data_IF_319707732068
#
_entry.id   IF_319707732068
#
_cell.length_a   1.000
_cell.length_b   1.000
_cell.length_c   1.000
_cell.angle_alpha   90.00
_cell.angle_beta   90.00
_cell.angle_gamma   90.00
#
_symmetry.space_group_name_H-M   'P 1'
#
loop_
_entity.id
_entity.type
_entity.pdbx_description
1 polymer ?
#
# COMPACT_ATOMS: atom_id res chain seq x y z
N UNK A 1 25.66 -28.42 2.34
CA UNK A 1 24.39 -29.36 2.58
C UNK A 1 23.57 -28.84 3.88
N UNK A 2 21.78 -28.25 3.35
CA UNK A 2 20.94 -27.59 4.84
C UNK A 2 19.98 -28.38 4.99
N UNK A 3 19.71 -29.69 4.84
CA UNK A 3 18.80 -30.30 5.39
C UNK A 3 18.99 -31.67 5.77
N UNK A 4 18.38 -32.31 6.68
CA UNK A 4 18.56 -33.78 6.85
C UNK A 4 18.00 -34.98 6.23
N UNK A 5 17.42 -34.61 5.05
CA UNK A 5 16.43 -35.33 4.47
C UNK A 5 17.62 -36.16 3.61
N UNK A 6 17.00 -37.83 3.92
CA UNK A 6 17.95 -38.73 3.21
C UNK A 6 18.08 -38.53 1.58
N UNK A 7 19.64 -38.87 1.14
CA UNK A 7 19.65 -38.47 -0.46
C UNK A 7 18.55 -39.46 -1.59
N UNK A 8 17.99 -40.46 -1.12
CA UNK A 8 16.90 -41.12 -2.09
C UNK A 8 15.69 -40.19 -1.99
N UNK A 9 15.40 -39.39 -1.32
CA UNK A 9 14.12 -38.96 -0.96
C UNK A 9 14.48 -37.60 -1.63
N UNK A 10 15.73 -36.99 -1.80
CA UNK A 10 16.01 -35.95 -2.41
C UNK A 10 16.19 -36.35 -4.07
N UNK A 11 16.43 -37.54 -4.51
CA UNK A 11 16.21 -37.71 -6.02
C UNK A 11 14.72 -37.68 -5.96
N UNK A 12 13.77 -38.63 -5.58
CA UNK A 12 12.49 -38.65 -5.75
C UNK A 12 11.70 -37.18 -5.66
N UNK A 13 12.21 -36.22 -5.20
CA UNK A 13 11.83 -34.89 -4.90
C UNK A 13 12.04 -34.17 -6.25
N UNK A 14 13.51 -34.37 -6.79
CA UNK A 14 13.81 -33.83 -7.96
C UNK A 14 13.12 -34.13 -9.30
N UNK A 15 12.76 -35.49 -9.40
CA UNK A 15 12.24 -36.41 -10.27
C UNK A 15 10.57 -35.44 -10.37
N UNK A 16 10.37 -35.33 -9.19
CA UNK A 16 9.04 -34.67 -8.71
C UNK A 16 8.57 -33.18 -9.56
N UNK A 17 9.99 -32.43 -9.00
CA UNK A 17 10.07 -31.11 -9.74
C UNK A 17 10.15 -31.08 -10.87
N UNK A 18 10.99 -31.78 -11.58
CA UNK A 18 11.39 -32.08 -13.20
C UNK A 18 10.02 -32.15 -13.95
N UNK A 19 9.12 -32.64 -13.51
CA UNK A 19 7.32 -33.04 -14.23
C UNK A 19 7.27 -31.65 -14.05
N UNK A 20 7.46 -30.44 -12.85
CA UNK A 20 6.49 -29.70 -12.88
C UNK A 20 7.68 -28.37 -12.30
N UNK A 21 8.74 -27.97 -13.12
CA UNK A 21 9.42 -26.90 -12.32
C UNK A 21 8.63 -25.77 -11.81
N UNK A 22 7.40 -25.39 -12.62
CA UNK A 22 6.65 -23.72 -12.33
C UNK A 22 6.20 -24.22 -11.01
N UNK A 23 5.60 -25.55 -10.38
CA UNK A 23 5.52 -25.41 -9.31
C UNK A 23 6.33 -25.19 -7.71
N UNK A 24 7.78 -25.26 -8.06
CA UNK A 24 8.74 -24.98 -7.26
C UNK A 24 8.99 -25.97 -6.24
N UNK A 25 8.23 -27.21 -6.29
CA UNK A 25 8.26 -28.36 -5.25
C UNK A 25 9.70 -28.69 -4.49
N UNK A 26 10.54 -28.45 -5.12
CA UNK A 26 11.89 -28.61 -4.36
C UNK A 26 12.75 -27.42 -3.86
N UNK A 27 12.30 -25.96 -4.04
CA UNK A 27 12.36 -25.00 -3.13
C UNK A 27 11.75 -25.31 -2.18
N UNK A 28 10.44 -25.17 -1.93
CA UNK A 28 9.68 -24.87 -0.97
C UNK A 28 9.75 -25.68 -0.42
N UNK A 29 10.13 -27.49 -0.16
CA UNK A 29 10.62 -28.09 0.67
C UNK A 29 11.62 -27.94 1.79
N UNK A 30 12.63 -27.35 0.35
CA UNK A 30 14.01 -26.95 1.15
C UNK A 30 13.77 -26.10 2.40
N UNK A 31 12.62 -24.66 1.87
CA UNK A 31 12.45 -23.55 2.68
C UNK A 31 12.04 -23.90 3.90
N UNK A 32 11.06 -25.02 3.71
CA UNK A 32 10.31 -24.84 4.93
C UNK A 32 11.08 -26.33 6.20
N UNK A 33 12.31 -26.93 5.68
CA UNK A 33 12.89 -27.70 6.19
C UNK A 33 14.10 -26.74 7.22
N UNK A 34 14.58 -25.96 6.24
CA UNK A 34 15.16 -24.62 6.76
C UNK A 34 14.60 -23.57 7.65
N UNK A 35 13.86 -23.35 7.40
CA UNK A 35 12.92 -22.61 8.81
C UNK A 35 12.83 -23.49 9.92
N UNK A 36 12.30 -24.81 9.58
CA UNK A 36 11.33 -25.82 10.59
C UNK A 36 12.66 -25.87 11.59
N UNK A 37 14.28 -25.84 11.16
CA UNK A 37 15.56 -26.16 12.11
C UNK A 37 15.90 -25.41 12.52
N UNK A 38 15.65 -24.19 12.06
CA UNK A 38 16.15 -22.68 12.73
C UNK A 38 15.24 -22.10 13.54
N UNK A 39 13.69 -21.98 13.58
CA UNK A 39 12.74 -21.40 14.43
C UNK A 39 11.79 -22.36 14.90
N UNK A 40 11.91 -24.02 14.50
CA UNK A 40 10.89 -24.43 14.55
C UNK A 40 9.95 -24.74 13.63
N UNK A 41 8.88 -25.93 13.97
CA UNK A 41 7.79 -26.29 13.41
C UNK A 41 6.54 -25.23 12.82
N UNK A 42 6.50 -24.40 14.29
CA UNK A 42 5.02 -23.79 14.33
C UNK A 42 5.29 -22.28 13.36
N UNK A 43 6.43 -21.94 13.56
CA UNK A 43 7.30 -20.91 12.53
C UNK A 43 7.25 -21.03 10.78
N UNK A 44 7.62 -22.24 10.95
CA UNK A 44 7.58 -22.62 9.44
C UNK A 44 6.30 -23.43 8.31
N UNK A 45 5.18 -23.05 9.32
CA UNK A 45 3.99 -23.69 9.27
C UNK A 45 3.00 -22.29 8.74
N UNK A 46 3.52 -20.96 10.30
CA UNK A 46 2.92 -20.03 9.86
C UNK A 46 3.88 -19.15 8.55
N UNK A 47 4.84 -19.30 8.42
CA UNK A 47 5.34 -19.01 7.04
C UNK A 47 4.97 -19.42 5.81
N UNK A 48 4.94 -21.08 5.48
CA UNK A 48 4.17 -21.39 4.36
C UNK A 48 2.57 -21.07 4.25
N UNK A 49 2.13 -20.44 5.55
CA UNK A 49 0.86 -20.14 5.10
C UNK A 49 0.28 -18.88 4.80
N UNK A 50 1.34 -17.56 5.11
CA UNK A 50 1.29 -16.21 4.67
C UNK A 50 2.46 -16.43 3.40
N UNK A 51 2.89 -16.95 2.70
CA UNK A 51 3.47 -17.01 1.48
C UNK A 51 2.86 -17.73 0.54
N UNK A 52 1.70 -18.45 0.95
CA UNK A 52 0.24 -18.86 0.37
C UNK A 52 -0.85 -18.18 0.34
N UNK A 53 -1.03 -17.24 1.46
CA UNK A 53 -2.10 -16.82 1.12
C UNK A 53 -1.51 -15.20 0.36
N UNK A 54 -0.87 -14.70 -0.20
CA UNK A 54 0.37 -13.48 -0.41
C UNK A 54 0.05 -13.84 -1.89
N UNK A 55 0.16 -14.86 -2.39
CA UNK A 55 -0.04 -15.61 -3.53
C UNK A 55 -0.54 -15.97 -3.97
N UNK A 56 -2.17 -17.03 -3.48
CA UNK A 56 -2.79 -17.61 -3.74
C UNK A 56 -3.88 -16.43 -4.28
N UNK A 57 -4.21 -15.65 -3.61
CA UNK A 57 -5.47 -14.47 -3.64
C UNK A 57 -5.21 -14.02 -5.03
N UNK A 58 -4.14 -14.18 -5.91
CA UNK A 58 -3.86 -13.38 -7.16
C UNK A 58 -3.98 -14.49 -8.46
N UNK A 59 -4.11 -16.29 -8.13
CA UNK A 59 -4.45 -16.76 -8.58
C UNK A 59 -5.58 -17.42 -8.82
N UNK A 60 -7.02 -16.36 -8.19
CA UNK A 60 -8.58 -16.89 -7.94
C UNK A 60 -8.67 -15.13 -7.54
N UNK A 61 -8.85 -14.34 -8.80
CA UNK A 61 -9.89 -13.35 -8.76
C UNK A 61 -10.85 -13.51 -8.85
N UNK A 62 -11.18 -14.15 -7.77
CA UNK A 62 -13.03 -14.53 -7.50
C UNK A 62 -13.09 -14.44 -5.97
N UNK A 63 -14.00 -12.97 -5.66
CA UNK A 63 -14.12 -12.91 -3.83
C UNK A 63 -15.00 -14.17 -3.61
N UNK A 64 -15.42 -14.59 -1.73
CA UNK A 64 -14.97 -13.48 -1.19
C UNK A 64 -14.58 -13.37 0.59
N UNK A 65 -14.43 -12.37 1.04
CA UNK A 65 -14.06 -11.77 2.55
C UNK A 65 -14.26 -12.99 3.37
N UNK A 66 -13.38 -13.20 4.38
CA UNK A 66 -13.59 -13.74 6.05
C UNK A 66 -12.75 -14.81 6.58
N UNK A 67 -11.94 -13.76 6.99
CA UNK A 67 -10.85 -14.42 8.36
C UNK A 67 -9.83 -13.64 8.62
N UNK A 68 -10.31 -12.44 9.15
CA UNK A 68 -9.66 -11.66 10.60
C UNK A 68 -10.30 -12.86 11.70
N UNK A 69 -8.86 -13.33 12.02
CA UNK A 69 -9.21 -14.28 13.11
C UNK A 69 -8.04 -13.95 14.24
N UNK A 70 -8.22 -13.40 15.13
CA UNK A 70 -7.63 -12.88 16.23
C UNK A 70 -6.51 -14.23 16.58
N UNK A 71 -4.97 -13.40 16.77
CA UNK A 71 -3.98 -14.59 17.64
C UNK A 71 -3.60 -13.41 18.91
N UNK A 72 -4.32 -13.18 19.68
CA UNK A 72 -3.43 -13.45 20.89
C UNK A 72 -2.52 -13.48 21.42
N UNK A 73 -1.71 -13.54 21.84
CA UNK A 73 -0.63 -14.26 23.47
C UNK A 73 0.39 -15.34 22.38
N UNK A 74 1.25 -15.26 21.80
CA UNK A 74 2.18 -16.96 22.96
C UNK A 74 3.59 -15.64 23.42
N UNK A 75 3.18 -15.20 24.77
CA UNK A 75 4.29 -14.36 25.51
C UNK A 75 5.21 -16.19 25.53
N UNK A 76 6.38 -16.47 25.68
CA UNK A 76 7.41 -17.60 26.50
C UNK A 76 8.57 -16.36 26.73
N UNK A 77 8.80 -16.23 27.98
CA UNK A 77 9.89 -15.09 28.83
C UNK A 77 11.15 -16.30 28.44
N UNK A 78 11.90 -15.59 27.81
CA UNK A 78 13.43 -15.66 28.95
C UNK A 78 14.16 -13.86 28.60
N UNK A 79 14.44 -13.44 29.33
CA UNK A 79 15.67 -12.61 30.07
C UNK A 79 16.16 -11.68 29.06
N UNK A 80 16.23 -10.14 29.39
CA UNK A 80 17.37 -9.65 29.62
C UNK A 80 17.22 -8.17 28.44
N UNK A 81 15.86 -7.16 28.21
CA UNK A 81 16.98 -5.87 28.45
C UNK A 81 17.44 -5.08 26.99
N UNK A 82 16.17 -4.86 26.37
CA UNK A 82 16.20 -3.65 25.61
C UNK A 82 14.54 -3.66 25.01
N UNK A 83 13.67 -2.70 25.46
CA UNK A 83 12.72 -2.29 24.89
C UNK A 83 13.10 -2.31 22.95
N UNK A 84 12.63 -3.34 22.25
CA UNK A 84 12.62 -3.77 20.98
C UNK A 84 10.93 -2.82 20.73
N UNK A 85 10.86 -1.72 20.57
CA UNK A 85 9.85 -1.05 19.47
C UNK A 85 9.85 -1.83 18.40
N UNK A 86 8.45 -2.65 18.30
CA UNK A 86 7.91 -3.29 16.81
C UNK A 86 8.43 -1.83 15.77
N UNK A 87 9.05 -1.81 14.84
CA UNK A 87 9.46 -1.07 13.85
C UNK A 87 7.88 -1.74 12.91
N UNK A 88 7.23 -0.39 12.75
CA UNK A 88 5.91 -0.86 11.37
C UNK A 88 6.82 -1.03 10.26
N UNK A 89 8.13 -1.08 9.86
CA UNK A 89 8.88 -1.34 9.17
C UNK A 89 9.01 -2.57 8.71
N UNK A 90 8.70 -3.89 9.28
CA UNK A 90 9.32 -5.50 9.42
C UNK A 90 8.51 -5.96 9.13
N UNK A 91 7.03 -5.55 9.52
CA UNK A 91 5.46 -6.33 9.63
C UNK A 91 5.53 -6.68 8.13
N UNK A 92 5.96 -8.21 7.38
CA UNK A 92 5.54 -8.68 6.12
C UNK A 92 4.31 -8.40 5.36
N UNK A 93 3.42 -7.83 6.69
CA UNK A 93 1.35 -7.48 6.12
C UNK A 93 1.56 -6.44 5.26
N UNK A 94 0.79 -6.84 4.34
CA UNK A 94 0.96 -5.21 3.63
C UNK A 94 -0.49 -4.53 3.97
N UNK A 95 -0.60 -4.40 5.61
CA UNK A 95 -1.60 -3.64 6.32
C UNK A 95 -0.65 -2.66 7.16
N UNK A 96 -0.72 -1.11 6.72
CA UNK A 96 0.37 -0.39 7.60
C UNK A 96 -1.49 0.86 8.21
N UNK A 97 -1.18 1.29 9.46
CA UNK A 97 -1.85 2.16 9.97
C UNK A 97 -0.90 3.63 9.95
N UNK A 98 -1.70 4.19 9.66
CA UNK A 98 -0.72 5.88 9.05
C UNK A 98 -2.21 6.88 9.69
N UNK A 99 -1.71 7.71 10.39
CA UNK A 99 -2.44 8.62 11.13
C UNK A 99 -2.45 9.86 10.19
N UNK A 100 -4.03 10.55 10.10
CA UNK A 100 -4.58 11.51 8.92
C UNK A 100 -3.34 12.80 8.60
N UNK A 101 -3.49 13.37 9.27
CA UNK A 101 -2.59 14.64 9.40
C UNK A 101 -1.13 14.32 8.48
N UNK A 102 -0.31 12.86 8.56
CA UNK A 102 0.32 12.38 7.82
C UNK A 102 0.62 12.31 6.27
N UNK A 103 -0.78 11.61 6.24
CA UNK A 103 -1.45 11.31 4.30
C UNK A 103 -2.27 12.55 3.85
N UNK A 104 -3.15 13.50 4.41
CA UNK A 104 -3.53 14.26 4.06
C UNK A 104 -2.97 15.50 4.14
N UNK A 105 -2.99 16.22 2.55
CA UNK A 105 -2.03 17.40 2.24
C UNK A 105 -0.36 17.23 2.82
N UNK A 106 0.19 15.88 2.15
CA UNK A 106 1.47 15.48 2.14
C UNK A 106 1.40 14.84 0.73
N UNK A 107 3.26 15.09 0.75
CA UNK A 107 3.54 14.39 -0.70
C UNK A 107 3.43 13.05 -0.42
N UNK A 108 3.37 11.83 -2.25
CA UNK A 108 3.69 10.67 -1.87
C UNK A 108 4.87 10.17 -1.61
N UNK A 109 5.83 11.57 -1.72
CA UNK A 109 7.32 10.75 -1.83
C UNK A 109 8.01 10.69 0.14
N UNK A 110 6.98 11.59 0.85
CA UNK A 110 6.55 11.45 2.65
C UNK A 110 5.99 10.41 2.96
N UNK A 111 4.64 10.39 2.02
CA UNK A 111 3.88 9.07 2.38
C UNK A 111 4.49 7.74 2.21
N UNK A 112 5.20 7.46 1.15
CA UNK A 112 5.99 6.27 1.01
C UNK A 112 7.02 6.07 1.88
N UNK A 113 7.84 7.15 2.65
CA UNK A 113 8.23 7.06 3.75
C UNK A 113 8.30 6.76 5.10
N UNK A 114 6.90 7.40 5.44
CA UNK A 114 6.35 6.68 6.62
C UNK A 114 5.91 5.74 6.66
N UNK A 115 5.15 4.97 5.16
CA UNK A 115 4.37 3.68 5.29
C UNK A 115 5.89 2.14 4.94
N UNK A 116 7.20 3.21 5.49
CA UNK A 116 7.87 2.19 5.20
C UNK A 116 8.65 1.40 3.95
N UNK A 117 7.97 2.04 2.58
CA UNK A 117 8.28 1.25 1.70
C UNK A 117 9.49 1.97 0.91
N UNK A 118 9.97 2.84 1.34
CA UNK A 118 11.34 3.48 1.25
C UNK A 118 12.44 3.82 2.06
N UNK A 119 13.70 3.62 1.92
CA UNK A 119 14.61 3.78 2.99
C UNK A 119 14.47 5.64 3.36
N UNK A 120 14.18 6.33 1.92
CA UNK A 120 14.67 7.93 2.53
C UNK A 120 13.46 8.67 1.43
N UNK A 121 12.76 10.04 2.24
CA UNK A 121 12.72 10.88 1.20
C UNK A 121 13.01 11.08 -0.30
N UNK A 122 13.95 11.48 -0.40
CA UNK A 122 13.98 11.29 -1.97
C UNK A 122 14.49 10.45 -2.79
N UNK A 123 14.78 8.98 -1.90
CA UNK A 123 14.54 7.43 -2.71
C UNK A 123 12.96 7.52 -3.24
N UNK A 124 11.98 7.93 -2.30
CA UNK A 124 10.81 7.51 -2.49
C UNK A 124 10.50 8.93 -4.09
N UNK A 125 10.72 10.05 -3.76
CA UNK A 125 11.22 10.86 -5.02
C UNK A 125 11.51 10.49 -6.51
N UNK A 126 12.60 9.37 -6.32
CA UNK A 126 13.36 9.22 -7.32
C UNK A 126 12.32 8.10 -7.99
N UNK A 127 11.66 7.27 -7.18
CA UNK A 127 11.03 6.39 -7.55
C UNK A 127 9.42 6.69 -8.50
N UNK A 128 9.40 7.75 -8.09
CA UNK A 128 7.86 8.79 -8.38
C UNK A 128 8.47 8.91 -9.65
N UNK A 129 9.82 9.53 -9.82
CA UNK A 129 10.29 10.42 -11.21
C UNK A 129 10.69 8.99 -12.23
N UNK A 130 10.55 8.10 -12.10
CA UNK A 130 10.77 7.02 -13.12
C UNK A 130 9.35 6.19 -13.26
N UNK A 131 8.16 6.60 -13.03
CA UNK A 131 6.75 5.63 -12.55
C UNK A 131 6.89 4.39 -12.28
N UNK A 132 7.82 4.36 -10.67
CA UNK A 132 7.57 3.21 -10.25
C UNK A 132 6.87 2.77 -9.13
N UNK A 133 6.49 4.02 -8.60
CA UNK A 133 5.16 4.19 -7.63
C UNK A 133 3.77 4.18 -8.22
N UNK A 134 2.75 3.27 -8.15
CA UNK A 134 1.46 3.16 -8.19
C UNK A 134 0.50 3.21 -7.20
N UNK A 135 -0.74 4.25 -7.38
CA UNK A 135 -1.60 4.32 -6.29
C UNK A 135 -2.45 3.49 -6.72
N UNK A 136 -3.38 3.39 -6.11
CA UNK A 136 -4.96 2.64 -6.31
C UNK A 136 -5.92 3.58 -6.51
N UNK A 137 -6.63 3.51 -7.53
CA UNK A 137 -8.07 4.91 -7.51
C UNK A 137 -8.90 3.57 -7.52
N UNK A 138 -9.84 3.97 -6.87
CA UNK A 138 -11.70 3.79 -7.10
C UNK A 138 -12.00 4.18 -8.34
N UNK A 139 -12.29 3.04 -9.36
CA UNK A 139 -12.76 3.53 -10.93
C UNK A 139 -13.69 4.48 -11.33
N UNK A 140 -13.76 5.90 -10.57
CA UNK A 140 -14.64 6.56 -11.29
C UNK A 140 -14.67 7.08 -12.81
N UNK A 141 -15.15 6.28 -13.80
CA UNK A 141 -15.75 6.50 -15.22
C UNK A 141 -14.67 6.21 -16.26
N UNK A 142 -15.39 5.13 -16.96
CA UNK A 142 -14.81 4.51 -18.06
C UNK A 142 -13.61 3.11 -17.97
N UNK A 143 -14.03 1.91 -17.47
CA UNK A 143 -13.47 0.91 -18.36
C UNK A 143 -14.43 -0.34 -16.77
N UNK A 144 -15.22 -1.18 -17.88
CA UNK A 144 -15.52 -2.45 -16.93
C UNK A 144 -15.83 -2.78 -16.14
N UNK A 145 -17.17 -3.71 -16.45
CA UNK A 145 -18.25 -3.85 -15.49
C UNK A 145 -16.93 -5.28 -14.82
N UNK A 146 -16.09 -4.75 -13.27
CA UNK A 146 -15.14 -5.79 -12.30
C UNK A 146 -14.89 -4.78 -11.12
N UNK A 147 -14.79 -5.48 -10.10
CA UNK A 147 -14.86 -4.86 -8.65
C UNK A 147 -13.30 -4.72 -8.36
N UNK A 148 -12.61 -4.26 -9.37
CA UNK A 148 -11.27 -4.43 -9.64
C UNK A 148 -10.52 -2.56 -9.06
N UNK A 149 -9.37 -2.71 -8.35
CA UNK A 149 -8.88 -1.49 -8.00
C UNK A 149 -7.94 -1.33 -9.31
N UNK A 150 -8.29 0.11 -10.12
CA UNK A 150 -7.38 0.53 -11.25
C UNK A 150 -6.14 0.93 -10.49
N UNK A 151 -5.33 1.39 -11.04
CA UNK A 151 -3.39 1.27 -10.46
C UNK A 151 -3.07 2.89 -11.68
N UNK A 152 -3.12 3.94 -10.74
CA UNK A 152 -2.50 4.81 -11.55
C UNK A 152 -1.10 5.72 -11.09
N UNK A 153 -0.37 5.21 -12.06
CA UNK A 153 1.21 6.06 -11.72
C UNK A 153 1.04 6.73 -11.02
N UNK A 154 1.77 7.23 -9.92
CA UNK A 154 2.17 8.21 -9.15
C UNK A 154 2.99 8.98 -9.88
N UNK A 155 2.68 10.54 -10.43
CA UNK A 155 3.41 11.47 -11.28
C UNK A 155 3.81 12.52 -9.77
N UNK A 156 4.82 13.29 -10.29
CA UNK A 156 5.44 14.60 -9.29
C UNK A 156 3.96 15.91 -9.28
N UNK A 157 3.10 15.22 -8.87
CA UNK A 157 1.71 15.73 -8.05
C UNK A 157 2.12 16.58 -6.75
N UNK A 158 1.03 17.76 -6.62
CA UNK A 158 0.79 18.48 -5.71
C UNK A 158 0.41 17.42 -4.20
N UNK A 159 0.47 18.01 -3.19
CA UNK A 159 0.21 17.51 -1.86
C UNK A 159 -1.41 17.71 -1.49
N UNK A 160 -1.93 18.26 -2.31
CA UNK A 160 -3.72 19.03 -2.62
C UNK A 160 -3.96 17.35 -3.09
N UNK A 161 -3.83 16.28 -4.18
CA UNK A 161 -4.10 14.87 -4.90
C UNK A 161 -4.50 14.17 -4.11
N UNK A 162 -3.27 13.99 -3.22
CA UNK A 162 -3.30 13.00 -1.89
C UNK A 162 -4.39 11.89 -0.84
N UNK A 163 -5.29 13.35 -1.15
CA UNK A 163 -6.64 13.05 -0.47
C UNK A 163 -7.66 13.00 -1.71
N UNK A 164 -7.30 12.85 -2.61
CA UNK A 164 -8.32 12.33 -3.74
C UNK A 164 -8.07 11.04 -4.00
N UNK A 165 -7.17 10.70 -3.86
CA UNK A 165 -6.26 9.44 -4.05
C UNK A 165 -7.52 8.03 -2.37
N UNK A 166 -7.43 8.98 -1.59
CA UNK A 166 -8.09 7.96 -0.18
C UNK A 166 -9.28 7.31 -0.20
N UNK A 167 -8.93 5.98 -0.61
CA UNK A 167 -11.11 5.11 -0.77
C UNK A 167 -11.34 5.71 0.97
N UNK A 168 -13.05 5.89 0.54
CA UNK A 168 -13.91 6.15 1.55
C UNK A 168 -13.19 6.71 3.13
N UNK A 169 -11.81 7.80 2.49
CA UNK A 169 -11.59 8.56 3.47
C UNK A 169 -10.51 7.62 4.91
N UNK A 170 -10.43 6.10 4.41
CA UNK A 170 -9.73 5.41 5.44
C UNK A 170 -8.82 4.68 4.94
N UNK A 171 -8.54 4.73 3.81
CA UNK A 171 -7.93 3.45 3.14
C UNK A 171 -7.02 3.99 1.89
N UNK A 172 -5.72 4.05 1.41
CA UNK A 172 -4.71 4.24 0.76
C UNK A 172 -4.12 3.11 0.16
N UNK A 173 -3.91 2.67 -1.07
CA UNK A 173 -3.09 1.38 -1.35
C UNK A 173 -2.52 2.04 -2.17
N UNK A 174 -1.09 1.53 -1.43
CA UNK A 174 0.19 2.10 -2.57
C UNK A 174 0.98 0.92 -2.68
N UNK A 175 1.55 0.65 -4.19
CA UNK A 175 2.27 -0.35 -4.96
C UNK A 175 3.75 0.26 -5.53
N UNK A 176 4.68 -0.31 -5.23
CA UNK A 176 6.15 -0.35 -5.64
C UNK A 176 6.32 -1.38 -6.48
N UNK A 177 6.54 -1.19 -8.27
CA UNK A 177 6.76 -2.33 -8.97
C UNK A 177 5.75 -3.53 -9.37
N UNK A 178 5.97 -4.11 -9.34
CA UNK A 178 5.19 -5.44 -9.55
C UNK A 178 4.95 -5.89 -8.08
N UNK A 179 5.77 -6.21 -7.43
CA UNK A 179 5.62 -7.15 -6.25
C UNK A 179 5.32 -5.98 -4.63
N UNK A 180 6.20 -4.98 -4.72
CA UNK A 180 5.68 -4.64 -3.63
C UNK A 180 4.46 -3.87 -3.15
N UNK A 181 3.58 -4.44 -2.65
CA UNK A 181 2.38 -3.60 -2.18
C UNK A 181 1.90 -3.39 -0.73
N UNK A 182 1.33 -2.10 -0.87
CA UNK A 182 1.09 -1.50 0.76
C UNK A 182 -0.36 -1.10 0.56
N UNK A 183 -1.32 -1.74 1.86
CA UNK A 183 -2.70 -1.24 2.21
C UNK A 183 -2.53 -0.09 3.45
N UNK A 184 -2.61 0.97 3.50
CA UNK A 184 -2.60 1.97 4.52
C UNK A 184 -3.67 2.12 4.67
N UNK A 185 -4.09 2.19 6.11
CA UNK A 185 -5.42 2.21 7.13
C UNK A 185 -4.93 3.99 7.52
N UNK A 186 -5.56 4.58 7.27
CA UNK A 186 -5.75 5.92 7.66
C UNK A 186 -6.50 6.01 8.72
N UNK A 187 -6.29 6.34 9.56
CA UNK A 187 -7.00 6.88 11.29
C UNK A 187 -6.64 7.77 11.81
N UNK A 188 -7.64 8.06 12.63
CA UNK A 188 -7.71 9.49 13.05
C UNK A 188 -6.65 10.25 14.07
N UNK A 189 -5.72 11.24 14.22
CA UNK A 189 -4.88 11.76 15.08
C UNK A 189 -5.04 11.13 16.68
N UNK A 190 -6.32 11.01 16.74
CA UNK A 190 -6.53 10.96 17.98
C UNK A 190 -7.07 9.61 18.69
N UNK A 191 -6.73 8.88 17.61
CA UNK A 191 -7.68 7.20 17.69
C UNK A 191 -5.88 6.73 17.45
N UNK A 192 -4.64 7.13 16.60
CA UNK A 192 -3.82 6.56 17.00
C UNK A 192 -2.55 6.77 17.83
N UNK A 193 -2.75 8.41 18.40
CA UNK A 193 -2.25 8.27 19.77
C UNK A 193 -2.59 7.20 20.51
N UNK A 194 -3.92 6.68 20.88
CA UNK A 194 -4.35 6.10 21.56
C UNK A 194 -4.13 4.67 21.53
N UNK A 195 -3.55 4.52 20.08
CA UNK A 195 -3.22 3.06 20.00
C UNK A 195 -1.77 2.68 19.96
N UNK A 196 -0.98 3.76 20.46
CA UNK A 196 0.49 4.17 20.73
C UNK A 196 1.38 3.49 19.88
N UNK A 197 1.23 3.55 18.09
CA UNK A 197 1.68 3.27 17.44
C UNK A 197 2.74 4.17 17.26
N UNK A 198 3.77 3.93 16.62
CA UNK A 198 4.75 5.31 16.17
C UNK A 198 5.33 5.02 15.07
N UNK A 199 4.86 6.16 14.28
CA UNK A 199 4.92 6.24 12.37
C UNK A 199 6.17 7.13 12.47
N UNK A 200 7.63 7.01 11.30
CA UNK A 200 8.55 7.62 11.12
C UNK A 200 7.54 9.15 10.07
N UNK A 201 8.15 10.17 11.06
CA UNK A 201 7.64 11.55 10.70
C UNK A 201 6.72 11.99 11.48
N UNK A 202 6.17 11.11 12.44
CA UNK A 202 4.80 11.21 13.47
C UNK A 202 5.39 12.62 14.28
N UNK A 203 6.49 12.59 15.17
CA UNK A 203 6.61 12.84 15.67
C UNK A 203 7.77 14.57 15.23
N UNK A 204 8.19 14.67 14.01
CA UNK A 204 8.65 15.40 13.08
C UNK A 204 8.31 16.65 12.55
N UNK A 205 7.54 17.82 13.13
CA UNK A 205 7.61 18.82 13.08
C UNK A 205 7.64 19.37 11.41
N UNK A 206 7.34 19.39 10.45
CA UNK A 206 7.57 19.63 9.19
C UNK A 206 7.74 21.10 9.02
N UNK A 207 9.30 21.29 9.21
CA UNK A 207 9.39 22.98 9.11
C UNK A 207 9.08 23.82 7.68
N UNK A 208 8.20 25.03 7.46
CA UNK A 208 8.00 25.43 6.80
C UNK A 208 9.22 25.32 4.88
N UNK A 209 10.33 25.63 5.54
CA UNK A 209 11.11 25.55 4.51
C UNK A 209 11.35 24.67 3.88
N UNK A 210 11.26 23.17 3.95
CA UNK A 210 11.06 21.65 3.83
C UNK A 210 9.80 21.35 2.82
N UNK A 211 9.25 21.91 3.41
CA UNK A 211 7.48 22.01 2.71
C UNK A 211 7.78 22.72 1.28
N UNK A 212 8.68 24.14 1.40
CA UNK A 212 8.92 25.09 0.31
C UNK A 212 9.61 24.32 -1.05
N UNK A 213 10.92 23.67 -0.21
CA UNK A 213 11.56 23.04 -1.21
C UNK A 213 10.91 22.47 -2.03
N UNK A 214 10.06 21.25 -1.33
CA UNK A 214 9.35 19.96 -1.82
C UNK A 214 8.00 20.56 -3.03
N UNK A 215 7.70 21.63 -2.29
CA UNK A 215 6.93 22.81 -3.53
C UNK A 215 7.97 22.88 -4.65
N UNK A 216 8.95 23.11 -4.52
CA UNK A 216 9.78 23.57 -5.78
C UNK A 216 10.27 22.71 -6.23
N UNK A 217 10.37 21.38 -6.13
CA UNK A 217 10.81 19.87 -6.59
C UNK A 217 9.92 19.57 -7.61
N UNK A 218 7.95 19.67 -7.11
CA UNK A 218 7.36 19.47 -7.54
C UNK A 218 6.80 20.20 -8.72
N UNK A 219 6.90 21.68 -8.79
CA UNK A 219 5.83 22.90 -9.32
C UNK A 219 6.98 22.72 -10.64
N UNK A 220 6.71 23.10 -11.80
CA UNK A 220 7.40 23.11 -13.28
C UNK A 220 7.87 22.26 -14.28
N UNK A 221 7.75 21.11 -13.37
CA UNK A 221 9.00 19.59 -13.92
C UNK A 221 8.36 19.06 -15.48
N UNK A 222 9.09 19.17 -16.23
CA UNK A 222 8.76 18.54 -17.48
C UNK A 222 9.33 17.38 -17.60
N UNK A 223 8.51 15.94 -17.80
CA UNK A 223 8.69 14.42 -17.94
C UNK A 223 8.86 14.36 -19.57
N UNK A 224 10.02 14.21 -20.03
CA UNK A 224 10.33 14.06 -21.91
C UNK A 224 9.82 15.61 -22.35
N UNK A 225 10.10 16.44 -21.69
CA UNK A 225 9.62 17.47 -22.48
C UNK A 225 7.99 18.19 -21.89
N UNK A 226 7.04 16.91 -21.83
CA UNK A 226 5.69 17.43 -21.08
C UNK A 226 5.35 17.46 -20.29
N UNK A 227 4.37 18.86 -19.83
CA UNK A 227 4.26 19.17 -18.11
C UNK A 227 3.39 18.23 -17.86
N UNK A 228 3.14 17.63 -16.76
CA UNK A 228 3.06 16.79 -15.81
C UNK A 228 1.17 16.72 -15.67
N UNK A 229 0.83 16.12 -16.37
CA UNK A 229 -1.18 16.24 -16.47
C UNK A 229 -1.56 15.90 -15.11
N UNK A 230 -2.08 15.69 -14.68
CA UNK A 230 -3.08 15.11 -13.16
C UNK A 230 -4.11 14.31 -13.81
N UNK A 231 -4.44 13.38 -12.98
CA UNK A 231 -5.07 12.35 -13.49
C UNK A 231 -6.73 12.99 -13.80
N UNK A 232 -7.40 12.63 -14.58
CA UNK A 232 -8.63 13.32 -15.28
C UNK A 232 -9.59 13.78 -13.80
N UNK A 233 -9.78 12.58 -12.84
CA UNK A 233 -10.87 12.77 -11.97
C UNK A 233 -10.11 13.65 -10.98
N UNK A 234 -8.62 13.83 -11.16
CA UNK A 234 -8.59 14.93 -10.08
C UNK A 234 -8.31 16.28 -10.67
N UNK A 235 -8.78 16.54 -11.96
CA UNK A 235 -8.56 17.52 -12.67
C UNK A 235 -9.93 18.62 -11.99
N UNK A 236 -10.84 17.42 -11.92
CA UNK A 236 -12.28 18.68 -11.43
C UNK A 236 -12.08 19.30 -10.21
N UNK A 237 -12.30 20.74 -10.17
CA UNK A 237 -12.62 20.94 -8.95
C UNK A 237 -13.55 20.66 -8.05
N UNK A 238 -12.86 20.63 -7.06
CA UNK A 238 -14.51 19.59 -5.90
C UNK A 238 -15.46 20.93 -5.79
N UNK A 239 -16.33 20.14 -6.31
CA UNK A 239 -18.13 20.83 -6.91
C UNK A 239 -18.09 22.01 -5.35
N UNK A 240 -18.14 23.14 -5.75
CA UNK A 240 -18.64 23.88 -5.05
C UNK A 240 -19.80 23.56 -4.51
N UNK A 241 -20.23 23.34 -3.55
CA UNK A 241 -21.36 23.41 -2.61
C UNK A 241 -21.86 24.60 -2.62
N UNK A 242 -22.89 24.60 -3.97
CA UNK A 242 -23.65 25.94 -4.10
C UNK A 242 -24.20 26.07 -2.32
N UNK A 243 -24.13 26.85 -1.71
CA UNK A 243 -25.00 27.22 -0.42
C UNK A 243 -25.90 27.38 -0.94
N UNK A 244 -27.34 26.60 -0.52
CA UNK A 244 -28.97 26.65 -0.92
C UNK A 244 -28.75 28.34 0.19
N UNK A 245 -29.50 29.70 -0.61
CA UNK A 245 -29.89 30.75 -0.53
C UNK A 245 -31.19 30.34 -0.26
N UNK A 246 -32.35 30.41 0.51
CA UNK A 246 -33.69 30.90 0.32
C UNK A 246 -34.34 31.82 -0.44
N UNK A 247 -34.63 31.99 -1.75
CA UNK A 247 -34.81 32.99 -2.14
C UNK A 247 -34.75 33.02 -3.48
N UNK A 248 -33.78 31.92 -4.16
CA UNK A 248 -33.38 32.16 -5.79
C UNK A 248 -34.47 31.01 -6.28
N UNK A 249 -35.56 31.96 -7.21
CA UNK A 249 -36.41 31.38 -8.09
C UNK A 249 -35.50 30.02 -9.39
N UNK A 250 -35.99 29.33 -9.05
CA UNK A 250 -35.49 27.84 -9.80
C UNK A 250 -35.63 27.94 -11.66
N UNK A 251 -34.93 28.42 -12.47
CA UNK A 251 -34.57 29.07 -13.44
C UNK A 251 -35.57 28.20 -14.38
N UNK A 252 -36.71 28.69 -15.18
CA UNK A 252 -37.85 27.68 -15.69
C UNK A 252 -36.53 27.51 -17.41
N UNK A 253 -36.97 26.02 -16.91
CA UNK A 253 -36.23 25.12 -18.33
C UNK A 253 -36.79 25.96 -19.63
N UNK A 254 -36.15 26.38 -20.36
CA UNK A 254 -36.91 26.28 -21.97
C UNK A 254 -37.95 25.11 -22.26
N UNK A 255 -38.78 25.45 -22.57
CA UNK A 255 -40.27 24.40 -23.01
C UNK A 255 -39.44 24.29 -24.69
N UNK A 256 -38.85 23.22 -25.21
CA UNK A 256 -38.97 23.18 -26.49
C UNK A 256 -40.68 22.69 -27.37
N UNK A 257 -40.50 23.47 -28.39
CA UNK A 257 -41.64 22.94 -29.27
C UNK A 257 -42.82 24.02 -29.53
N UNK A 258 -42.96 25.05 -30.29
CA UNK A 258 -44.15 24.92 -31.06
C UNK A 258 -44.23 26.23 -31.91
N UNK A 259 -43.54 25.67 -33.38
CA UNK A 259 -44.27 26.27 -34.76
C UNK A 259 -43.37 26.04 -35.47
#
# INVERSE_FOLDING_TARGET
MFTFVPTPAIKELMEEHAKDPSKRVAQHKLAREFVELIHGSLSAEKAAKDHRTLFMTKASAGAPEGLAAETEHAETDNAEGKHQKLHAFETATPHIILPRSLVINQFFHKVLWSAGMVSSKSEGFRLIVNNGVHVASRSDSREVMGDGVSYIPVKTWPADITEKFVIDGRLLILRIGKWNLKIIKIVPDSEYAKMGLNAPGWEEHESPEERANDKKLFTGRKIKGRRVKLPAFAQTPKPEIKHWTPGNPIGVLPKDGDE
#
